data_IF_841692044365
#
_entry.id   IF_841692044365
#
_cell.length_a   1.000
_cell.length_b   1.000
_cell.length_c   1.000
_cell.angle_alpha   90.00
_cell.angle_beta   90.00
_cell.angle_gamma   90.00
#
_symmetry.space_group_name_H-M   'P 1'
#
loop_
_entity.id
_entity.type
_entity.pdbx_description
1 polymer ?
#
# COMPACT_ATOMS: atom_id res chain seq x y z
N UNK A 1 -11.68 -10.57 -21.71
CA UNK A 1 -13.04 -10.85 -20.62
C UNK A 1 -12.81 -9.36 -19.39
N UNK A 2 -14.01 -8.96 -19.69
CA UNK A 2 -13.97 -7.71 -18.66
C UNK A 2 -14.78 -8.28 -17.44
N UNK A 3 -14.16 -8.41 -16.73
CA UNK A 3 -14.14 -9.06 -15.17
C UNK A 3 -15.46 -8.08 -14.77
N UNK A 4 -16.77 -9.31 -14.45
CA UNK A 4 -17.76 -8.46 -13.82
C UNK A 4 -17.47 -7.60 -12.51
N UNK A 5 -17.53 -6.46 -12.58
CA UNK A 5 -17.77 -5.33 -11.39
C UNK A 5 -17.77 -5.75 -9.91
N UNK A 6 -18.28 -7.05 -9.86
CA UNK A 6 -18.08 -8.07 -8.44
C UNK A 6 -17.59 -8.71 -7.86
N UNK A 7 -16.86 -9.26 -8.55
CA UNK A 7 -15.40 -10.80 -8.13
C UNK A 7 -14.89 -10.39 -7.12
N UNK A 8 -15.66 -11.21 -6.47
CA UNK A 8 -14.84 -10.74 -4.91
C UNK A 8 -13.31 -12.12 -5.22
N UNK A 9 -13.19 -12.04 -6.62
CA UNK A 9 -11.84 -12.70 -6.26
C UNK A 9 -10.79 -12.02 -6.74
N UNK A 10 -9.46 -12.23 -6.25
CA UNK A 10 -8.24 -11.30 -6.39
C UNK A 10 -8.01 -11.73 -8.25
N UNK A 11 -7.10 -10.29 -8.91
CA UNK A 11 -6.85 -10.80 -10.18
C UNK A 11 -5.43 -11.44 -10.05
N UNK A 12 -5.90 -12.47 -10.72
CA UNK A 12 -4.45 -13.60 -11.22
C UNK A 12 -2.95 -12.18 -11.86
N UNK A 13 -2.37 -12.80 -11.29
CA UNK A 13 -0.78 -12.36 -11.72
C UNK A 13 -0.38 -13.69 -13.13
N UNK A 14 0.04 -12.62 -14.19
CA UNK A 14 0.89 -13.58 -15.03
C UNK A 14 1.88 -13.37 -14.75
N UNK A 15 2.69 -14.41 -14.53
CA UNK A 15 4.53 -14.69 -14.25
C UNK A 15 5.24 -14.14 -15.26
N UNK A 16 4.51 -14.49 -16.40
CA UNK A 16 5.38 -14.03 -17.70
C UNK A 16 5.31 -12.92 -18.03
N UNK A 17 4.00 -11.59 -17.70
CA UNK A 17 3.87 -10.12 -17.72
C UNK A 17 5.54 -9.72 -16.49
N UNK A 18 4.96 -10.51 -15.41
CA UNK A 18 5.91 -9.84 -14.26
C UNK A 18 7.66 -9.93 -14.75
N UNK A 19 8.02 -11.48 -15.40
CA UNK A 19 8.98 -11.63 -16.31
C UNK A 19 9.93 -10.27 -17.19
N UNK A 20 8.74 -10.20 -18.53
CA UNK A 20 8.98 -9.07 -19.52
C UNK A 20 9.32 -7.48 -18.69
N UNK A 21 8.30 -7.61 -17.91
CA UNK A 21 8.41 -6.19 -17.01
C UNK A 21 9.99 -6.24 -16.25
N UNK A 22 10.44 -6.93 -15.60
CA UNK A 22 11.53 -7.69 -15.19
C UNK A 22 12.97 -7.39 -16.30
N UNK A 23 12.33 -7.83 -17.60
CA UNK A 23 13.59 -7.45 -18.32
C UNK A 23 13.57 -6.01 -19.24
N UNK A 24 12.43 -5.42 -18.61
CA UNK A 24 12.34 -4.01 -19.57
C UNK A 24 12.66 -3.03 -18.59
N UNK A 25 12.50 -3.14 -17.29
CA UNK A 25 12.62 -2.17 -16.66
C UNK A 25 13.67 -1.32 -16.49
N UNK A 26 14.11 -0.64 -16.51
CA UNK A 26 15.65 -0.12 -16.29
C UNK A 26 16.20 -0.37 -17.46
N UNK A 27 16.17 -0.96 -17.96
CA UNK A 27 16.74 -0.89 -19.57
C UNK A 27 17.20 -0.13 -20.45
N UNK A 28 18.34 0.02 -20.09
CA UNK A 28 19.21 1.53 -21.52
C UNK A 28 18.53 1.57 -22.71
N UNK A 29 18.95 0.48 -23.08
CA UNK A 29 18.59 -0.29 -24.75
C UNK A 29 17.17 -0.89 -24.89
N UNK A 30 17.04 -1.22 -25.69
CA UNK A 30 15.86 -1.77 -26.71
C UNK A 30 16.29 -3.41 -26.04
N UNK A 31 15.75 -4.37 -25.79
CA UNK A 31 15.57 -5.58 -25.70
C UNK A 31 14.96 -6.22 -26.74
N UNK A 32 15.75 -7.02 -27.56
CA UNK A 32 15.39 -7.96 -28.64
C UNK A 32 14.11 -8.98 -28.39
N UNK A 33 13.00 -9.28 -29.68
CA UNK A 33 12.16 -10.64 -29.16
C UNK A 33 12.61 -11.70 -29.10
N UNK A 34 13.61 -11.64 -28.97
CA UNK A 34 14.36 -12.83 -29.35
C UNK A 34 15.00 -13.01 -27.81
N UNK A 35 15.49 -12.35 -27.17
CA UNK A 35 16.12 -12.28 -25.64
C UNK A 35 15.15 -12.51 -24.90
N UNK A 36 14.01 -11.58 -25.19
CA UNK A 36 12.65 -11.75 -24.21
C UNK A 36 12.29 -13.27 -23.82
N UNK A 37 11.97 -13.92 -25.45
CA UNK A 37 11.58 -15.13 -25.77
C UNK A 37 12.59 -16.39 -24.70
N UNK A 38 13.55 -16.17 -24.95
CA UNK A 38 14.87 -16.59 -24.17
C UNK A 38 14.66 -16.68 -22.80
N UNK A 39 14.59 -15.20 -22.19
CA UNK A 39 14.69 -14.75 -20.82
C UNK A 39 13.45 -15.93 -20.30
N UNK A 40 12.02 -15.36 -20.67
CA UNK A 40 10.57 -16.38 -20.43
C UNK A 40 10.43 -17.51 -20.60
N UNK A 41 11.35 -18.04 -21.32
CA UNK A 41 11.13 -19.78 -22.01
C UNK A 41 10.10 -19.74 -22.85
N UNK A 42 9.55 -18.88 -23.83
CA UNK A 42 8.29 -18.50 -24.81
C UNK A 42 8.32 -18.62 -26.14
N UNK A 43 7.91 -18.70 -26.74
CA UNK A 43 8.07 -17.95 -28.26
C UNK A 43 7.90 -16.48 -28.22
N UNK A 44 8.49 -16.12 -29.47
CA UNK A 44 8.30 -14.63 -29.97
C UNK A 44 7.05 -13.86 -30.09
N UNK A 45 6.34 -15.14 -30.59
CA UNK A 45 4.57 -14.83 -30.56
C UNK A 45 4.14 -14.82 -29.41
N UNK A 46 4.04 -15.25 -27.95
CA UNK A 46 3.94 -15.05 -27.23
C UNK A 46 4.65 -13.93 -26.40
N UNK A 47 5.69 -13.53 -26.87
CA UNK A 47 6.34 -12.32 -26.40
C UNK A 47 5.46 -10.72 -26.86
N UNK A 48 5.18 -11.13 -28.42
CA UNK A 48 4.58 -9.86 -28.84
C UNK A 48 3.33 -9.82 -28.29
N UNK A 49 2.60 -10.83 -27.92
CA UNK A 49 0.80 -11.33 -27.27
C UNK A 49 0.80 -10.29 -26.02
N UNK A 50 2.15 -10.96 -24.95
CA UNK A 50 1.70 -10.52 -24.01
C UNK A 50 2.53 -8.94 -23.89
N UNK A 51 3.45 -8.32 -24.77
CA UNK A 51 3.82 -6.91 -24.75
C UNK A 51 2.24 -5.96 -25.73
N UNK A 52 1.66 -6.56 -26.53
CA UNK A 52 0.16 -5.98 -26.84
C UNK A 52 -0.75 -5.57 -25.49
N UNK A 53 -0.66 -6.63 -24.76
CA UNK A 53 -1.45 -6.67 -23.61
C UNK A 53 -1.13 -5.67 -22.36
N UNK A 54 0.42 -5.71 -22.13
CA UNK A 54 0.98 -4.82 -21.35
C UNK A 54 0.63 -3.01 -21.84
N UNK A 55 0.97 -3.18 -23.41
CA UNK A 55 0.39 -2.00 -23.57
C UNK A 55 -1.06 -1.02 -23.77
N UNK A 56 -2.34 -2.30 -23.47
CA UNK A 56 -3.37 -1.84 -23.48
C UNK A 56 -3.84 -1.93 -22.15
N UNK A 57 -2.48 -2.27 -21.16
CA UNK A 57 -2.79 -1.75 -19.67
C UNK A 57 -2.49 -0.58 -19.24
N UNK A 58 -2.15 0.06 -20.51
CA UNK A 58 -1.08 1.55 -19.68
C UNK A 58 0.12 1.46 -19.95
N UNK A 59 0.60 0.53 -20.36
CA UNK A 59 2.44 0.37 -20.47
C UNK A 59 2.95 1.07 -22.17
N UNK A 60 3.74 2.02 -21.85
CA UNK A 60 4.13 2.40 -22.92
C UNK A 60 5.47 2.50 -23.91
N UNK A 61 5.16 1.36 -24.11
CA UNK A 61 6.12 0.28 -24.95
C UNK A 61 6.49 0.85 -25.94
N UNK A 62 7.41 0.66 -26.55
CA UNK A 62 8.53 0.88 -28.13
C UNK A 62 8.77 0.00 -28.94
N UNK A 63 8.17 -0.61 -30.06
CA UNK A 63 8.20 -1.77 -30.07
C UNK A 63 8.77 -1.39 -31.84
N UNK A 64 10.14 -2.15 -32.19
CA UNK A 64 10.94 -1.38 -33.62
C UNK A 64 11.38 -3.06 -33.96
N UNK A 65 11.10 -3.54 -35.51
CA UNK A 65 11.57 -4.86 -35.62
C UNK A 65 13.15 -5.15 -35.71
N UNK A 66 13.63 -3.79 -35.79
CA UNK A 66 15.33 -3.73 -35.70
C UNK A 66 15.82 -4.10 -34.22
N UNK A 67 15.52 -3.59 -33.13
CA UNK A 67 16.19 -3.21 -32.26
C UNK A 67 15.20 -3.99 -30.77
N UNK A 68 14.17 -4.23 -31.21
CA UNK A 68 12.97 -5.12 -30.55
C UNK A 68 12.06 -4.10 -29.49
N UNK A 69 12.53 -4.11 -28.14
CA UNK A 69 11.22 -3.77 -27.68
C UNK A 69 11.89 -2.86 -25.78
N UNK A 70 11.47 -1.58 -26.01
CA UNK A 70 11.93 -0.82 -24.85
C UNK A 70 10.93 -0.27 -24.02
N UNK A 71 10.55 -0.31 -22.60
CA UNK A 71 9.46 0.12 -21.94
C UNK A 71 10.09 1.75 -21.46
N UNK A 72 9.30 2.92 -21.87
CA UNK A 72 9.44 4.19 -21.78
C UNK A 72 8.84 4.89 -20.58
N UNK A 73 7.30 4.05 -20.26
CA UNK A 73 6.58 5.06 -18.93
C UNK A 73 6.09 3.26 -19.12
N UNK A 74 5.75 3.50 -17.01
CA UNK A 74 4.90 2.55 -16.86
C UNK A 74 3.31 3.31 -16.47
N UNK A 75 2.07 2.41 -16.28
CA UNK A 75 1.18 2.96 -15.72
C UNK A 75 0.85 3.57 -14.56
N UNK A 76 0.37 4.70 -14.18
CA UNK A 76 0.28 5.55 -13.42
C UNK A 76 -0.54 4.70 -12.23
N UNK A 77 -0.96 3.78 -12.14
CA UNK A 77 -2.36 3.28 -11.63
C UNK A 77 -1.75 2.18 -11.02
N UNK A 78 -2.17 1.38 -10.00
CA UNK A 78 -2.30 0.67 -9.23
C UNK A 78 -2.12 -0.94 -10.38
N UNK A 79 -0.93 -1.56 -10.83
CA UNK A 79 -0.98 -2.85 -12.15
C UNK A 79 -0.78 -4.27 -10.88
N UNK A 80 -1.32 -4.93 -11.25
CA UNK A 80 -1.44 -6.70 -10.60
C UNK A 80 0.49 -6.93 -10.72
N UNK A 81 1.30 -7.06 -11.69
CA UNK A 81 2.29 -7.40 -12.24
C UNK A 81 3.45 -6.20 -12.08
N UNK A 82 3.24 -5.29 -11.80
CA UNK A 82 4.11 -3.94 -11.25
C UNK A 82 4.27 -4.80 -9.62
N UNK A 83 3.32 -4.57 -9.26
CA UNK A 83 3.05 -4.87 -8.10
C UNK A 83 4.16 -6.01 -7.38
N UNK A 84 3.65 -6.92 -8.16
CA UNK A 84 4.14 -8.25 -7.88
C UNK A 84 6.33 -8.52 -8.38
N UNK A 85 6.40 -7.30 -9.37
CA UNK A 85 8.00 -6.94 -10.11
C UNK A 85 8.44 -6.23 -8.77
N UNK A 86 7.77 -5.20 -7.90
CA UNK A 86 8.39 -4.42 -6.97
C UNK A 86 8.02 -5.64 -5.64
N UNK A 87 7.81 -6.19 -5.48
CA UNK A 87 7.28 -7.44 -4.03
C UNK A 87 8.76 -8.18 -4.20
N UNK A 88 9.30 -8.19 -5.23
CA UNK A 88 10.52 -9.01 -5.60
C UNK A 88 11.69 -8.77 -4.36
N UNK A 89 11.53 -7.23 -4.26
CA UNK A 89 12.72 -6.59 -3.18
C UNK A 89 12.38 -6.91 -1.86
N UNK A 90 11.24 -7.54 -1.45
CA UNK A 90 11.11 -7.41 -0.02
C UNK A 90 11.89 -8.67 0.81
N UNK A 91 12.16 -8.77 1.95
CA UNK A 91 13.23 -9.47 2.72
C UNK A 91 12.55 -10.80 2.80
N UNK A 92 11.32 -10.81 2.35
CA UNK A 92 10.58 -12.15 2.98
C UNK A 92 9.88 -12.03 1.82
N UNK A 93 9.11 -13.46 1.30
CA UNK A 93 8.06 -13.57 0.74
C UNK A 93 7.02 -13.50 1.42
N UNK A 94 6.15 -12.29 0.82
CA UNK A 94 4.21 -11.96 1.56
C UNK A 94 3.67 -12.04 0.46
N UNK A 95 2.43 -12.78 0.05
CA UNK A 95 1.80 -13.08 -1.05
C UNK A 95 1.00 -11.83 -0.60
N UNK A 96 0.70 -10.99 -1.98
CA UNK A 96 -0.15 -9.81 -2.43
C UNK A 96 -1.25 -10.45 -2.66
N UNK A 97 -2.51 -10.19 -2.36
CA UNK A 97 -3.67 -10.30 -2.98
C UNK A 97 -4.26 -8.51 -3.73
N UNK A 98 -4.76 -8.50 -5.03
CA UNK A 98 -5.05 -7.46 -5.66
C UNK A 98 -6.48 -7.70 -6.39
N UNK A 99 -7.44 -6.48 -6.30
CA UNK A 99 -8.65 -6.41 -6.48
C UNK A 99 -8.93 -5.06 -6.66
N UNK A 100 -9.60 -5.10 -7.74
CA UNK A 100 -10.16 -3.76 -8.62
C UNK A 100 -11.38 -3.21 -7.49
N UNK A 101 -12.04 -3.59 -6.95
CA UNK A 101 -12.82 -3.59 -5.84
C UNK A 101 -13.33 -4.35 -4.88
N UNK A 102 -13.21 -3.72 -3.51
CA UNK A 102 -14.22 -4.55 -2.28
C UNK A 102 -14.33 -3.92 -1.73
N UNK A 103 -15.50 -4.66 -0.60
CA UNK A 103 -16.09 -3.66 0.73
C UNK A 103 -14.83 -3.14 1.24
N UNK A 104 -14.33 -3.43 1.99
CA UNK A 104 -13.20 -3.28 2.94
C UNK A 104 -11.84 -3.93 2.71
N UNK A 105 -10.23 -3.52 2.72
CA UNK A 105 -9.61 -4.37 2.71
C UNK A 105 -9.20 -5.00 3.82
N UNK A 106 -9.76 -4.57 4.74
CA UNK A 106 -9.26 -4.66 6.45
C UNK A 106 -10.59 -5.95 6.40
N UNK A 107 -11.60 -6.15 5.69
CA UNK A 107 -12.58 -7.01 5.92
C UNK A 107 -12.18 -8.60 4.51
N UNK A 108 -11.60 -7.93 3.51
CA UNK A 108 -10.90 -8.74 3.02
C UNK A 108 -9.81 -9.63 3.12
N UNK A 109 -9.38 -9.56 4.14
CA UNK A 109 -8.06 -9.67 4.62
C UNK A 109 -8.35 -11.02 5.53
N UNK A 110 -9.38 -10.60 6.50
CA UNK A 110 -10.35 -11.07 7.39
C UNK A 110 -10.90 -12.63 6.72
N UNK A 111 -11.45 -12.55 5.68
CA UNK A 111 -11.80 -13.55 4.68
C UNK A 111 -11.28 -14.57 4.44
N UNK A 112 -10.12 -13.78 3.95
CA UNK A 112 -8.88 -15.09 3.65
C UNK A 112 -8.34 -15.23 5.02
N UNK A 113 -8.13 -14.72 5.93
CA UNK A 113 -7.72 -15.74 6.95
C UNK A 113 -8.69 -16.42 7.60
N UNK A 114 -10.10 -16.43 7.54
CA UNK A 114 -11.01 -17.10 7.77
C UNK A 114 -10.98 -18.16 6.55
N UNK A 115 -10.50 -17.96 5.67
CA UNK A 115 -10.63 -18.76 4.14
C UNK A 115 -9.36 -20.00 4.80
N UNK A 116 -8.21 -19.41 5.19
CA UNK A 116 -7.15 -20.58 5.85
C UNK A 116 -5.91 -20.31 5.29
N UNK A 117 -5.83 -18.77 4.78
CA UNK A 117 -4.59 -18.14 4.14
C UNK A 117 -3.73 -17.73 5.45
N UNK A 118 -2.82 -18.08 5.23
CA UNK A 118 -1.89 -18.02 6.49
C UNK A 118 -1.12 -16.88 6.42
N UNK A 119 -1.28 -15.70 7.17
CA UNK A 119 -0.39 -14.57 7.44
C UNK A 119 1.24 -15.16 7.21
N UNK A 120 2.13 -13.99 7.15
CA UNK A 120 1.80 -12.42 7.06
C UNK A 120 1.60 -12.83 5.23
N UNK A 121 0.08 -11.61 4.85
CA UNK A 121 -0.54 -11.44 3.45
C UNK A 121 -0.60 -9.96 3.08
N UNK A 122 -0.45 -9.32 1.70
CA UNK A 122 -1.15 -7.96 1.96
C UNK A 122 -1.97 -8.21 1.17
N UNK A 123 -3.67 -7.90 1.01
CA UNK A 123 -4.53 -7.35 0.32
C UNK A 123 -4.89 -5.69 -0.08
N UNK A 124 -4.47 -5.27 -1.16
CA UNK A 124 -4.45 -4.37 -2.17
C UNK A 124 -5.50 -4.21 -3.16
N UNK A 125 -6.76 -2.70 -2.99
CA UNK A 125 -7.60 -3.02 -3.60
C UNK A 125 -7.00 -1.35 -4.35
N UNK A 126 -7.88 -1.28 -5.67
CA UNK A 126 -7.91 -0.15 -6.42
C UNK A 126 -9.39 0.93 -6.24
N UNK A 127 -10.17 0.13 -5.65
CA UNK A 127 -11.46 0.92 -4.64
C UNK A 127 -11.65 0.28 -3.81
N UNK A 128 -12.59 0.91 -2.43
CA UNK A 128 -13.70 0.29 -1.78
C UNK A 128 -14.74 1.31 -1.63
N UNK A 129 -15.86 0.31 -1.71
CA UNK A 129 -17.30 0.97 -1.91
C UNK A 129 -17.55 1.20 -0.20
N UNK A 130 -17.49 0.49 0.50
CA UNK A 130 -17.43 0.73 2.22
C UNK A 130 -16.04 0.02 3.31
N UNK A 131 -15.02 1.38 2.74
CA UNK A 131 -14.15 1.75 3.40
C UNK A 131 -14.16 1.93 4.61
N UNK A 132 -14.02 1.39 5.90
CA UNK A 132 -13.55 1.31 7.08
C UNK A 132 -12.49 2.60 7.82
N UNK A 133 -13.16 3.62 8.60
CA UNK A 133 -11.92 4.31 9.77
C UNK A 133 -12.63 3.69 11.13
N UNK A 134 -11.94 3.99 12.31
CA UNK A 134 -12.58 3.83 13.28
C UNK A 134 -13.15 4.38 13.98
N UNK A 135 -14.17 4.16 15.52
CA UNK A 135 -15.40 4.55 15.80
C UNK A 135 -16.88 4.40 14.88
N UNK A 136 -16.18 3.11 13.62
CA UNK A 136 -18.06 3.47 12.92
C UNK A 136 -17.60 4.43 11.74
N UNK A 137 -16.76 5.17 11.89
CA UNK A 137 -16.42 6.16 10.58
C UNK A 137 -16.35 5.68 9.39
N UNK A 138 -16.44 6.26 8.08
CA UNK A 138 -16.33 5.79 7.01
C UNK A 138 -14.45 6.01 6.34
N UNK A 139 -14.08 5.80 5.72
CA UNK A 139 -12.58 6.13 4.38
C UNK A 139 -13.33 6.34 3.50
N UNK A 140 -13.04 7.65 2.42
CA UNK A 140 -13.59 8.29 1.34
C UNK A 140 -12.38 7.33 0.23
N UNK A 141 -13.37 6.09 -0.48
CA UNK A 141 -12.17 5.21 -1.36
C UNK A 141 -11.98 5.06 -2.40
N UNK A 142 -13.06 5.74 -3.43
CA UNK A 142 -13.41 5.70 -4.43
C UNK A 142 -12.80 5.79 -5.50
N UNK A 143 -11.40 6.98 -4.94
CA UNK A 143 -10.41 7.19 -6.34
C UNK A 143 -9.31 6.16 -6.28
N UNK A 144 -9.20 5.23 -7.63
CA UNK A 144 -8.43 4.83 -8.30
C UNK A 144 -6.92 5.62 -7.82
N UNK A 145 -6.43 6.79 -7.64
CA UNK A 145 -5.61 7.55 -7.74
C UNK A 145 -5.11 7.48 -6.09
N UNK A 146 -5.42 6.49 -5.19
CA UNK A 146 -5.42 6.34 -4.08
C UNK A 146 -4.82 5.31 -3.32
N UNK A 147 -4.16 4.56 -2.69
CA UNK A 147 -3.82 3.59 -2.33
C UNK A 147 -4.63 2.69 -0.44
N UNK A 148 -5.28 1.57 -1.11
CA UNK A 148 -5.71 1.16 -0.29
C UNK A 148 -5.51 -0.47 0.05
N UNK A 149 -4.87 -0.33 1.33
CA UNK A 149 -3.70 -1.54 1.71
C UNK A 149 -4.36 -2.03 3.41
N UNK A 150 -4.32 -3.40 3.38
CA UNK A 150 -4.37 -4.26 4.69
C UNK A 150 -3.56 -5.40 4.49
N UNK A 151 -2.39 -5.32 5.80
CA UNK A 151 -1.40 -6.47 6.34
C UNK A 151 -2.05 -7.04 7.41
N UNK A 152 -1.96 -8.73 6.88
CA UNK A 152 -2.55 -9.36 7.88
C UNK A 152 -1.36 -10.20 8.48
N UNK A 153 -1.21 -10.24 9.88
CA UNK A 153 -0.41 -11.03 10.74
C UNK A 153 -0.80 -12.08 11.76
N UNK A 154 0.09 -13.00 11.93
CA UNK A 154 -0.09 -14.14 13.07
C UNK A 154 0.57 -14.36 14.36
N UNK A 155 0.71 -13.17 15.08
CA UNK A 155 1.26 -12.91 16.04
C UNK A 155 1.32 -13.73 17.15
N UNK A 156 0.57 -14.60 17.50
CA UNK A 156 0.01 -15.82 18.63
C UNK A 156 1.07 -15.33 20.31
N UNK A 157 0.55 -14.10 20.39
CA UNK A 157 1.23 -13.10 21.75
C UNK A 157 0.41 -12.40 22.34
N UNK A 158 0.72 -12.07 23.68
CA UNK A 158 -0.65 -11.31 24.27
C UNK A 158 0.00 -9.79 23.64
N UNK A 159 -1.41 -9.04 23.77
CA UNK A 159 -2.18 -7.99 23.10
C UNK A 159 -1.47 -6.96 23.73
N UNK A 160 -0.84 -6.98 24.84
CA UNK A 160 -0.02 -5.64 25.63
C UNK A 160 0.97 -5.72 24.42
N UNK A 161 1.93 -7.07 23.66
CA UNK A 161 3.02 -6.58 23.28
C UNK A 161 2.75 -5.27 21.65
N UNK A 162 1.56 -5.95 21.60
CA UNK A 162 1.09 -4.77 20.68
C UNK A 162 0.67 -3.76 20.55
N UNK A 163 0.12 -3.36 21.84
CA UNK A 163 -0.40 -1.77 21.93
C UNK A 163 -0.12 -0.44 21.29
N UNK A 164 1.74 -0.79 21.07
CA UNK A 164 2.24 0.16 20.44
C UNK A 164 2.71 0.16 18.83
N UNK A 165 1.60 -1.17 18.56
CA UNK A 165 2.51 -1.31 17.13
C UNK A 165 1.89 -0.21 15.96
N UNK A 166 0.08 0.07 16.34
CA UNK A 166 -0.10 1.40 15.18
C UNK A 166 0.84 2.23 14.95
N UNK A 167 1.59 2.82 16.23
CA UNK A 167 2.32 3.87 16.64
C UNK A 167 3.50 3.37 15.84
N UNK A 168 4.32 2.69 16.02
CA UNK A 168 5.21 1.93 15.23
C UNK A 168 5.13 1.75 13.72
N UNK A 169 4.24 1.19 13.23
CA UNK A 169 3.46 1.44 12.09
C UNK A 169 3.50 2.88 11.43
N UNK A 170 2.88 3.84 11.75
CA UNK A 170 2.79 5.10 11.31
C UNK A 170 4.11 5.83 11.80
N UNK A 171 4.79 5.75 11.92
CA UNK A 171 6.62 6.43 12.47
C UNK A 171 7.71 5.49 10.97
N UNK A 172 6.97 4.06 11.16
CA UNK A 172 8.27 3.56 10.12
C UNK A 172 7.42 3.79 8.15
N UNK A 173 6.29 4.18 8.91
CA UNK A 173 5.78 4.41 7.20
C UNK A 173 6.35 5.64 6.69
N UNK A 174 5.73 6.85 7.80
CA UNK A 174 6.24 8.30 7.63
C UNK A 174 7.38 8.42 7.04
N UNK A 175 8.64 7.60 8.05
CA UNK A 175 10.13 8.05 7.82
C UNK A 175 10.31 7.05 6.12
N UNK A 176 9.67 5.85 5.81
CA UNK A 176 9.72 5.40 4.50
C UNK A 176 9.48 6.25 3.25
N UNK A 177 7.98 7.43 3.45
CA UNK A 177 7.53 8.44 2.63
C UNK A 177 8.35 9.64 2.61
N UNK A 178 8.93 10.10 3.53
CA UNK A 178 10.05 11.24 3.87
C UNK A 178 11.17 10.83 2.42
N UNK A 179 11.35 9.89 2.03
CA UNK A 179 12.43 9.61 1.32
C UNK A 179 12.01 9.95 -0.05
N UNK A 180 10.86 9.84 -0.61
CA UNK A 180 9.65 10.01 -1.26
C UNK A 180 9.37 11.95 -1.65
N UNK A 181 9.62 12.17 -0.24
CA UNK A 181 8.72 13.81 0.17
C UNK A 181 9.49 14.17 0.52
N UNK A 182 10.58 14.75 1.01
CA UNK A 182 12.30 15.04 2.01
C UNK A 182 11.84 16.55 2.63
N UNK A 183 11.31 17.25 1.69
CA UNK A 183 10.64 18.49 1.69
C UNK A 183 9.24 18.73 2.46
N UNK A 184 8.31 17.89 2.60
CA UNK A 184 7.28 17.72 3.28
C UNK A 184 7.33 17.76 4.52
N UNK A 185 6.65 18.32 5.46
CA UNK A 185 6.76 17.92 7.23
C UNK A 185 5.13 16.78 7.42
N UNK A 186 5.79 15.78 6.76
CA UNK A 186 5.26 14.72 7.61
C UNK A 186 5.11 14.57 9.15
N UNK A 187 3.99 13.88 9.58
CA UNK A 187 3.59 14.52 11.17
C UNK A 187 2.89 13.36 11.78
N UNK A 188 2.49 13.09 12.71
CA UNK A 188 1.53 11.54 12.65
C UNK A 188 0.68 12.44 13.80
N UNK A 189 -0.64 12.62 13.71
CA UNK A 189 -1.43 13.18 14.84
C UNK A 189 -2.30 11.48 15.77
N UNK A 190 -1.45 11.55 16.73
CA UNK A 190 -2.21 10.29 17.95
C UNK A 190 -3.47 10.15 17.55
N UNK A 191 -4.19 8.29 17.55
CA UNK A 191 -4.02 7.86 17.39
C UNK A 191 -2.89 7.42 16.36
N UNK A 192 -3.23 7.59 14.73
CA UNK A 192 -3.63 6.80 14.02
C UNK A 192 -3.47 7.57 12.58
N UNK A 193 -3.32 9.16 12.32
CA UNK A 193 -3.73 9.64 11.22
C UNK A 193 -2.21 10.31 10.92
N UNK A 194 -2.15 9.83 9.37
CA UNK A 194 -0.81 10.69 9.16
C UNK A 194 -1.38 12.24 8.33
N UNK A 195 -0.81 13.50 8.72
CA UNK A 195 -0.80 14.50 8.86
C UNK A 195 0.23 15.56 7.50
N UNK A 196 -0.05 15.96 6.62
CA UNK A 196 0.88 17.02 5.72
C UNK A 196 1.01 18.46 6.24
N UNK A 197 1.19 19.23 6.14
CA UNK A 197 0.63 20.93 6.64
C UNK A 197 -0.61 20.94 7.22
N UNK A 198 -0.68 20.61 7.98
CA UNK A 198 -1.87 20.27 9.00
C UNK A 198 -3.65 19.46 8.76
N UNK A 199 -3.12 18.97 7.24
CA UNK A 199 -4.18 18.17 7.28
C UNK A 199 -3.67 16.96 6.75
N UNK A 200 -5.15 15.61 6.85
CA UNK A 200 -4.84 14.19 7.12
C UNK A 200 -4.74 13.55 5.67
N UNK A 201 -3.63 13.25 5.16
CA UNK A 201 -3.23 12.91 3.98
C UNK A 201 -3.62 10.66 4.23
N UNK A 202 -3.26 10.20 5.50
CA UNK A 202 -3.51 8.84 5.50
C UNK A 202 -4.09 8.97 6.96
N UNK A 203 -4.78 7.40 7.23
CA UNK A 203 -5.12 7.10 8.46
C UNK A 203 -4.96 5.29 8.33
N UNK A 204 -4.65 5.03 9.37
CA UNK A 204 -4.74 3.20 9.97
C UNK A 204 -5.86 3.05 10.55
N UNK A 205 -6.52 1.77 10.58
CA UNK A 205 -6.98 0.78 11.28
C UNK A 205 -6.41 -0.46 11.74
N UNK A 206 -6.14 -0.61 12.90
CA UNK A 206 -5.79 -2.27 13.41
C UNK A 206 -6.74 -2.44 14.00
N UNK A 207 -7.05 -3.66 13.62
CA UNK A 207 -8.26 -4.71 13.86
C UNK A 207 -7.44 -6.01 14.44
N UNK A 208 -7.99 -6.58 15.46
CA UNK A 208 -7.22 -8.12 16.27
C UNK A 208 -8.46 -8.46 16.79
N UNK A 209 -8.15 -9.94 15.92
CA UNK A 209 -8.74 -11.44 16.81
C UNK A 209 -8.10 -12.14 18.14
N UNK A 210 -8.58 -11.86 19.01
CA UNK A 210 -8.14 -12.47 20.52
C UNK A 210 -9.11 -13.40 21.05
N UNK A 211 -7.97 -14.73 21.60
CA UNK A 211 -8.53 -15.83 21.52
C UNK A 211 -8.04 -16.42 23.00
N UNK A 212 -8.43 -16.57 24.14
CA UNK A 212 -7.91 -16.56 25.31
C UNK A 212 -6.47 -15.96 25.57
N UNK A 213 -6.74 -14.83 25.55
CA UNK A 213 -5.60 -13.63 25.65
C UNK A 213 -4.53 -13.73 25.03
N UNK A 214 -4.47 -13.89 24.23
CA UNK A 214 -3.72 -14.51 22.67
C UNK A 214 -4.40 -13.74 21.41
N UNK A 215 -3.26 -12.88 20.75
CA UNK A 215 -4.10 -12.51 19.66
C UNK A 215 -3.42 -13.45 18.48
N UNK A 216 -4.63 -13.81 17.83
CA UNK A 216 -4.35 -15.00 16.99
C UNK A 216 -4.18 -14.04 15.59
N UNK A 217 -4.82 -13.15 14.99
CA UNK A 217 -4.67 -12.28 13.90
C UNK A 217 -4.44 -11.33 14.17
N UNK A 218 -3.57 -10.04 13.55
CA UNK A 218 -3.93 -8.34 13.75
C UNK A 218 -3.94 -8.15 11.82
N UNK A 219 -4.77 -7.22 11.84
CA UNK A 219 -5.09 -6.51 10.73
C UNK A 219 -4.55 -5.34 10.79
N UNK A 220 -3.27 -4.35 10.25
CA UNK A 220 -3.08 -3.59 9.82
C UNK A 220 -3.80 -2.90 8.43
N UNK A 221 -4.82 -2.16 8.57
CA UNK A 221 -5.39 -1.08 7.12
C UNK A 221 -4.68 0.03 7.24
N UNK A 222 -4.65 0.68 6.26
CA UNK A 222 -4.15 1.87 5.80
C UNK A 222 -4.96 2.10 4.29
N UNK A 223 -5.43 3.56 4.55
CA UNK A 223 -5.61 4.77 3.56
C UNK A 223 -4.78 5.68 3.57
N UNK A 224 -4.46 5.58 2.09
CA UNK A 224 -3.49 7.17 2.19
C UNK A 224 -3.51 7.37 0.52
N UNK A 225 -4.27 9.07 0.82
CA UNK A 225 -4.20 9.57 -0.33
C UNK A 225 -3.21 9.77 -1.04
N UNK A 226 -2.81 9.55 -2.39
CA UNK A 226 -1.29 9.50 -2.96
C UNK A 226 -1.35 10.52 -3.81
N UNK A 227 -2.31 10.05 -5.11
CA UNK A 227 -2.27 11.20 -6.24
C UNK A 227 -3.64 11.77 -6.85
N UNK A 228 -4.18 12.11 -5.46
CA UNK A 228 -5.92 12.63 -5.76
C UNK A 228 -5.60 14.35 -5.68
N UNK A 229 -6.26 14.61 -6.72
CA UNK A 229 -6.02 16.37 -7.04
C UNK A 229 -6.65 16.94 -5.69
N UNK A 230 -6.68 18.26 -5.15
CA UNK A 230 -7.19 18.61 -4.35
C UNK A 230 -8.92 18.66 -4.91
N UNK A 231 -8.93 18.98 -5.88
CA UNK A 231 -10.67 18.92 -6.07
C UNK A 231 -11.06 17.38 -5.93
N UNK A 232 -10.87 16.02 -6.11
CA UNK A 232 -11.28 15.08 -5.90
C UNK A 232 -11.98 14.80 -4.35
N UNK A 233 -11.68 15.85 -3.52
CA UNK A 233 -12.29 16.04 -2.28
C UNK A 233 -13.36 16.13 -1.91
N UNK A 234 -14.30 15.47 -1.50
CA UNK A 234 -15.73 16.20 -1.27
C UNK A 234 -15.82 16.93 -0.17
N UNK A 235 -16.90 18.23 -0.28
CA UNK A 235 -16.54 19.04 0.12
C UNK A 235 -16.36 19.46 1.94
N UNK A 236 -16.75 18.28 2.54
CA UNK A 236 -16.83 18.60 4.18
C UNK A 236 -15.39 17.90 4.22
N UNK A 237 -14.68 17.39 3.34
CA UNK A 237 -13.14 16.91 3.52
C UNK A 237 -12.32 18.14 3.04
N UNK A 238 -12.78 19.17 2.01
CA UNK A 238 -11.83 20.31 1.71
C UNK A 238 -11.61 21.10 2.80
N UNK A 239 -10.32 20.78 2.99
CA UNK A 239 -9.71 21.94 4.36
C UNK A 239 -9.09 20.91 5.32
N UNK A 240 -9.58 19.58 5.48
CA UNK A 240 -9.42 18.54 6.34
C UNK A 240 -8.48 17.65 6.09
N UNK A 241 -8.70 17.02 4.65
CA UNK A 241 -7.99 16.18 4.01
C UNK A 241 -6.98 16.82 2.80
N UNK A 242 -6.02 16.03 2.66
CA UNK A 242 -4.94 16.18 1.47
C UNK A 242 -4.60 14.99 0.97
N UNK A 243 -3.34 15.16 -0.13
CA UNK A 243 -3.02 13.99 -0.64
C UNK A 243 -1.34 14.48 -1.02
N UNK A 244 -0.21 13.37 -1.02
CA UNK A 244 0.96 13.68 -1.12
C UNK A 244 1.15 14.57 -2.66
N UNK A 245 0.35 13.87 -3.82
CA UNK A 245 0.51 14.64 -4.90
C UNK A 245 -0.23 16.68 -4.93
N UNK A 246 -0.72 16.63 -3.83
CA UNK A 246 -1.65 17.61 -3.46
C UNK A 246 -0.38 18.80 -3.02
N UNK A 247 0.45 17.96 -1.78
CA UNK A 247 1.32 18.77 -0.88
C UNK A 247 2.85 18.95 -1.90
N UNK A 248 3.11 18.14 -2.41
CA UNK A 248 4.26 18.34 -3.07
C UNK A 248 4.26 18.77 -4.99
N UNK A 249 2.91 18.68 -5.10
CA UNK A 249 2.87 19.26 -6.42
C UNK A 249 3.60 18.50 -7.48
N UNK A 250 3.40 16.84 -7.23
CA UNK A 250 4.29 15.93 -8.34
C UNK A 250 3.63 14.57 -8.18
N UNK A 251 3.32 13.70 -9.10
CA UNK A 251 2.91 12.62 -8.67
C UNK A 251 3.82 11.78 -8.51
N UNK A 252 3.12 10.37 -7.72
CA UNK A 252 4.20 9.08 -7.59
C UNK A 252 3.79 7.92 -7.96
N UNK A 253 4.57 7.21 -7.88
CA UNK A 253 4.50 5.74 -8.75
C UNK A 253 4.23 5.14 -7.36
N UNK A 254 2.73 4.54 -7.62
CA UNK A 254 1.98 3.72 -6.87
C UNK A 254 2.15 2.61 -6.67
N UNK A 255 3.10 1.62 -7.47
CA UNK A 255 2.80 0.19 -7.26
C UNK A 255 4.27 -0.08 -6.12
N UNK A 256 5.31 0.49 -6.43
CA UNK A 256 6.44 0.66 -5.69
C UNK A 256 6.51 1.56 -4.11
N UNK A 257 5.58 2.51 -4.08
CA UNK A 257 5.48 3.17 -3.07
C UNK A 257 4.44 2.11 -1.83
N UNK A 258 3.81 1.24 -2.71
CA UNK A 258 2.85 0.25 -2.04
C UNK A 258 3.54 -0.67 -1.22
N UNK A 259 5.00 -1.11 -2.12
CA UNK A 259 5.65 -1.91 -1.69
C UNK A 259 6.32 -1.65 -0.51
N UNK A 260 6.63 -0.28 -0.47
CA UNK A 260 7.31 0.82 0.54
C UNK A 260 6.85 0.60 1.89
N UNK A 261 5.23 0.38 1.87
CA UNK A 261 4.09 0.53 3.06
C UNK A 261 4.26 -0.84 3.80
N UNK A 262 4.20 -1.72 2.94
CA UNK A 262 4.25 -3.35 3.01
C UNK A 262 5.40 -3.36 4.12
N UNK A 263 6.64 -2.97 3.47
CA UNK A 263 8.12 -3.05 4.19
C UNK A 263 7.76 -2.27 5.41
N UNK A 264 7.74 -1.12 5.21
CA UNK A 264 7.18 -0.46 6.97
C UNK A 264 6.60 -0.94 8.02
N UNK A 265 5.38 -1.38 7.33
CA UNK A 265 4.54 -2.48 8.11
C UNK A 265 5.13 -3.88 8.95
N UNK A 266 5.98 -4.70 7.81
CA UNK A 266 6.36 -5.61 8.47
C UNK A 266 7.35 -5.29 9.47
N UNK A 267 8.58 -4.60 9.02
CA UNK A 267 9.72 -3.70 9.93
C UNK A 267 9.13 -3.38 11.13
N UNK A 268 7.89 -2.86 11.35
CA UNK A 268 7.23 -2.34 12.38
C UNK A 268 6.97 -3.02 13.35
N UNK A 269 6.33 -4.55 12.36
CA UNK A 269 5.54 -5.55 13.31
C UNK A 269 6.71 -6.42 13.81
N UNK A 270 8.03 -6.87 12.81
CA UNK A 270 8.61 -7.15 13.56
C UNK A 270 9.66 -6.55 15.06
N UNK A 271 9.64 -5.46 14.81
CA UNK A 271 10.33 -4.67 16.21
C UNK A 271 9.50 -5.15 17.80
N UNK A 272 8.36 -4.67 17.46
CA UNK A 272 7.30 -4.99 18.45
C UNK A 272 7.42 -6.21 18.68
N UNK A 273 7.28 -7.29 18.06
CA UNK A 273 7.51 -8.78 18.19
C UNK A 273 8.78 -9.26 18.96
N UNK A 274 9.68 -8.83 18.37
CA UNK A 274 11.48 -9.34 18.79
C UNK A 274 12.02 -8.31 19.53
N UNK A 275 11.08 -7.51 19.61
CA UNK A 275 12.14 -6.45 20.83
C UNK A 275 13.02 -5.80 20.64
N UNK A 276 13.50 -5.58 19.00
CA UNK A 276 15.07 -5.66 18.69
C UNK A 276 14.97 -4.26 18.31
N UNK A 277 14.49 -3.40 18.58
CA UNK A 277 14.09 -1.71 18.40
C UNK A 277 15.37 -1.21 19.45
N UNK A 278 16.30 -0.95 19.19
CA UNK A 278 16.94 0.21 20.20
C UNK A 278 16.78 1.98 20.67
N UNK A 279 15.94 2.05 19.71
CA UNK A 279 14.90 3.54 19.98
C UNK A 279 13.76 3.11 20.43
N UNK A 280 13.46 3.62 21.75
CA UNK A 280 12.86 4.15 22.42
C UNK A 280 11.12 4.70 21.71
N UNK A 281 10.26 4.26 21.55
CA UNK A 281 9.05 5.00 21.05
C UNK A 281 8.81 6.49 21.85
N UNK A 282 9.08 6.70 22.29
CA UNK A 282 9.20 8.34 23.09
C UNK A 282 10.06 9.10 22.22
N UNK A 283 11.19 8.28 22.09
CA UNK A 283 12.10 9.65 21.23
C UNK A 283 11.78 9.36 19.81
N UNK A 284 11.33 7.96 18.90
CA UNK A 284 10.79 8.11 17.92
C UNK A 284 10.05 8.95 17.42
N UNK A 285 8.70 9.06 18.23
CA UNK A 285 7.56 9.53 18.22
C UNK A 285 7.87 11.22 18.37
N UNK A 286 8.76 11.73 19.39
CA UNK A 286 9.12 13.01 19.39
C UNK A 286 8.66 13.79 18.08
N UNK A 287 9.56 13.62 17.36
CA UNK A 287 10.01 13.97 16.11
C UNK A 287 9.23 14.11 15.19
N UNK A 288 7.91 12.98 15.25
CA UNK A 288 6.88 13.23 14.22
C UNK A 288 5.52 13.38 14.90
N UNK A 289 5.28 13.80 16.07
CA UNK A 289 4.20 14.40 16.78
C UNK A 289 3.14 15.35 16.30
N UNK A 290 1.89 15.29 15.52
CA UNK A 290 1.20 16.35 15.36
C UNK A 290 0.76 17.52 16.56
N UNK A 291 1.34 16.80 17.83
CA UNK A 291 0.10 17.31 18.41
C UNK A 291 1.06 18.09 19.76
N UNK A 292 2.64 18.08 19.77
CA UNK A 292 3.67 18.45 20.14
C UNK A 292 3.36 19.72 20.08
N UNK A 293 3.29 20.72 21.68
CA UNK A 293 3.17 22.26 21.70
C UNK A 293 2.22 22.51 21.37
N UNK A 294 0.81 21.59 21.15
CA UNK A 294 -0.88 21.91 21.23
C UNK A 294 -1.87 21.68 22.01
N UNK A 295 -2.58 22.67 22.48
CA UNK A 295 -3.78 22.94 23.52
C UNK A 295 -4.45 21.87 22.77
N UNK A 296 -4.87 20.72 23.81
CA UNK A 296 -5.94 19.60 23.47
C UNK A 296 -6.88 19.08 24.45
N UNK A 297 -7.99 19.02 23.49
CA UNK A 297 -9.02 18.48 24.62
C UNK A 297 -9.27 16.89 24.21
N UNK A 298 -9.34 16.07 25.62
CA UNK A 298 -9.53 14.77 25.54
C UNK A 298 -10.62 14.49 25.47
N UNK A 299 -11.40 13.76 25.16
CA UNK A 299 -13.01 13.10 24.84
C UNK A 299 -13.18 11.54 25.20
N UNK A 300 -13.30 11.32 26.42
CA UNK A 300 -13.29 9.58 26.69
C UNK A 300 -14.41 9.57 27.45
N UNK A 301 -15.44 8.86 26.69
CA UNK A 301 -17.08 8.51 27.35
C UNK A 301 -17.70 9.49 27.57
N UNK A 302 -17.76 10.52 26.77
CA UNK A 302 -18.09 11.63 26.81
C UNK A 302 -17.90 12.73 27.82
N UNK A 303 -17.25 12.41 28.78
CA UNK A 303 -16.45 13.81 29.01
C UNK A 303 -14.82 14.03 28.68
N UNK A 304 -14.58 15.42 29.05
CA UNK A 304 -13.65 15.83 28.85
C UNK A 304 -12.75 16.60 29.96
N UNK A 305 -11.56 16.56 28.88
CA UNK A 305 -10.28 16.65 29.95
C UNK A 305 -8.82 17.40 29.35
#
# INVERSE_FOLDING_TARGET
MTASPHSNDPIPVDSTEVELISALYGATEAVSGTDLANRIGRSRTTVHTKIEQLKKEGFDIHASTRSGYRLEKIPPKLSPPLIQFFSRDLAETVPIFFYASVDSTNLEAERLCTGGQKPPFAVIASQQYAGKGRLGRSWHSQSEDNLYCSIAFAPNTEAEKLQSFTLWAGIEICRRLQNWVPDLPLKIKWPNDLYCNGKKFSGMLTEARIDSDRMQTLILGLGLNLNSPKTAFPEELRGKATSLRAEANTSFEMNALSIEIIRASLFAYKNCIDEQTTESLDVAWDALDYLKGKSISLREKGQVY
#
